data_IF_930666162835
#
_entry.id   IF_930666162835
#
_cell.length_a   1.000
_cell.length_b   1.000
_cell.length_c   1.000
_cell.angle_alpha   90.00
_cell.angle_beta   90.00
_cell.angle_gamma   90.00
#
_symmetry.space_group_name_H-M   'P 1'
#
loop_
_entity.id
_entity.type
_entity.pdbx_description
1 polymer ?
#
# COMPACT_ATOMS: atom_id res chain seq x y z
N UNK A 1 15.07 3.05 13.67
CA UNK A 1 15.30 3.70 12.32
C UNK A 1 16.83 3.86 12.22
N UNK A 2 17.28 3.15 12.97
CA UNK A 2 19.19 3.54 12.98
C UNK A 2 19.75 3.30 11.49
N UNK A 3 19.31 3.14 10.58
CA UNK A 3 19.60 2.74 9.56
C UNK A 3 18.91 3.53 8.08
N UNK A 4 17.86 4.00 8.16
CA UNK A 4 16.95 4.70 7.48
C UNK A 4 17.92 5.40 6.24
N UNK A 5 19.08 5.93 6.40
CA UNK A 5 20.08 6.85 5.33
C UNK A 5 20.26 5.71 4.30
N UNK A 6 20.33 4.49 4.53
CA UNK A 6 20.72 3.53 3.38
C UNK A 6 19.65 3.16 2.57
N UNK A 7 20.10 3.77 0.96
CA UNK A 7 19.20 3.52 0.14
C UNK A 7 19.07 2.38 -0.31
N UNK A 8 17.77 1.63 -0.88
CA UNK A 8 17.64 0.48 -0.75
C UNK A 8 18.40 -0.56 -1.86
N UNK A 9 18.58 0.05 -3.07
CA UNK A 9 19.83 0.11 -4.35
C UNK A 9 20.86 -0.35 -3.68
N UNK A 10 21.58 0.17 -2.91
CA UNK A 10 22.77 -0.22 -2.28
C UNK A 10 22.34 -1.64 -1.06
N UNK A 11 21.69 -2.12 -1.01
CA UNK A 11 21.31 -2.97 -0.25
C UNK A 11 21.32 -4.21 -1.19
N UNK A 12 20.57 -4.35 -2.52
CA UNK A 12 20.48 -4.68 -3.71
C UNK A 12 22.12 -5.44 -4.32
N UNK A 13 22.62 -4.11 -4.27
CA UNK A 13 24.08 -4.05 -4.79
C UNK A 13 25.27 -5.23 -4.13
N UNK A 14 24.56 -4.93 -2.69
CA UNK A 14 25.57 -5.74 -1.60
C UNK A 14 24.84 -7.38 -1.29
N UNK A 15 23.91 -8.04 -2.11
CA UNK A 15 23.62 -9.42 -1.70
C UNK A 15 23.57 -10.19 -2.58
N UNK A 16 23.89 -11.18 -2.60
CA UNK A 16 23.65 -12.56 -4.27
C UNK A 16 22.11 -13.07 -4.11
N UNK A 17 21.35 -12.51 -5.32
CA UNK A 17 20.18 -12.97 -5.81
C UNK A 17 19.57 -13.33 -7.23
N UNK A 18 18.53 -13.69 -7.28
CA UNK A 18 18.45 -13.91 -8.87
C UNK A 18 17.06 -13.06 -8.76
N UNK A 19 17.89 -12.31 -9.99
CA UNK A 19 16.65 -11.22 -10.67
C UNK A 19 15.43 -12.02 -12.11
N UNK A 20 14.40 -12.11 -11.45
CA UNK A 20 13.29 -12.44 -11.62
C UNK A 20 12.32 -11.30 -11.74
N UNK A 21 11.60 -10.74 -13.12
CA UNK A 21 10.68 -9.84 -13.34
C UNK A 21 9.48 -9.86 -13.07
N UNK A 22 9.13 -10.48 -12.16
CA UNK A 22 7.96 -10.95 -11.11
C UNK A 22 7.59 -11.16 -9.47
N UNK A 23 9.26 -11.02 -9.20
CA UNK A 23 9.51 -11.74 -8.02
C UNK A 23 10.30 -9.82 -7.85
N UNK A 24 9.83 -9.45 -6.25
CA UNK A 24 10.55 -8.20 -5.79
C UNK A 24 11.61 -8.29 -4.93
N UNK A 25 13.15 -8.79 -4.82
CA UNK A 25 13.85 -9.08 -4.33
C UNK A 25 14.28 -9.49 -3.30
N UNK A 26 13.38 -8.41 -2.03
CA UNK A 26 13.68 -8.62 -0.51
C UNK A 26 12.04 -8.66 0.08
N UNK A 27 10.99 -8.14 -0.93
CA UNK A 27 9.81 -8.45 -0.24
C UNK A 27 8.76 -8.55 -0.93
N UNK A 28 7.61 -8.95 -0.40
CA UNK A 28 6.91 -9.54 -1.70
C UNK A 28 5.30 -8.51 -1.37
N UNK A 29 5.49 -8.01 0.33
CA UNK A 29 4.19 -7.25 1.21
C UNK A 29 4.65 -5.89 1.46
N UNK A 30 4.04 -5.05 1.40
CA UNK A 30 3.45 -3.66 2.06
C UNK A 30 2.66 -3.51 2.66
N UNK A 31 2.97 -3.17 3.99
CA UNK A 31 1.95 -1.93 4.71
C UNK A 31 2.28 -0.44 5.14
N UNK A 32 1.99 0.09 4.23
CA UNK A 32 2.37 1.86 4.44
C UNK A 32 1.06 2.45 5.45
N UNK A 33 1.53 2.66 6.58
CA UNK A 33 0.29 3.43 7.61
C UNK A 33 1.00 5.07 7.32
N UNK A 34 -0.47 5.73 6.70
CA UNK A 34 -0.49 7.02 6.25
C UNK A 34 -1.20 7.48 7.13
N UNK A 35 -0.97 9.00 7.59
CA UNK A 35 -1.62 10.03 9.18
C UNK A 35 -0.88 11.13 7.60
N UNK A 36 -1.84 10.66 6.54
CA UNK A 36 -2.16 12.35 5.67
C UNK A 36 -3.16 12.70 6.31
N UNK A 37 -3.39 14.37 7.01
CA UNK A 37 -4.26 14.31 6.44
C UNK A 37 -5.20 14.45 5.17
N UNK A 38 -6.78 13.74 5.31
CA UNK A 38 -7.19 13.49 4.42
C UNK A 38 -7.57 15.31 3.82
N UNK A 39 -7.30 15.42 2.63
CA UNK A 39 -8.16 16.95 2.47
C UNK A 39 -8.99 17.07 2.41
N UNK A 40 -9.47 17.57 3.82
CA UNK A 40 -10.65 17.77 4.27
C UNK A 40 -11.10 19.19 3.44
N UNK A 41 -12.15 19.59 2.87
CA UNK A 41 -12.32 20.74 2.34
C UNK A 41 -12.55 22.03 3.02
N UNK A 42 -11.60 22.77 3.95
CA UNK A 42 -11.53 23.30 4.63
C UNK A 42 -11.05 24.73 4.00
N UNK A 43 -11.02 24.95 2.40
CA UNK A 43 -10.93 25.55 1.43
C UNK A 43 -12.13 26.17 0.76
N UNK A 44 -13.04 27.27 1.60
CA UNK A 44 -13.76 28.14 0.97
C UNK A 44 -14.84 27.41 -0.12
N UNK A 45 -15.84 26.82 0.20
CA UNK A 45 -17.24 26.79 -0.41
C UNK A 45 -16.88 25.73 -1.35
N UNK A 46 -15.56 25.16 -1.97
CA UNK A 46 -15.89 23.52 -2.56
C UNK A 46 -15.88 22.47 -2.34
N UNK A 47 -17.09 21.51 -2.39
CA UNK A 47 -16.58 19.84 -1.56
C UNK A 47 -16.11 19.42 -2.82
N UNK A 48 -15.50 18.75 -2.82
CA UNK A 48 -14.64 17.13 -3.44
C UNK A 48 -14.44 15.85 -2.63
N UNK A 49 -14.91 14.69 -2.89
CA UNK A 49 -14.42 13.62 -2.86
C UNK A 49 -13.52 12.91 -3.22
N UNK A 50 -12.84 11.72 -2.30
CA UNK A 50 -11.60 11.22 -2.70
C UNK A 50 -12.38 10.24 -3.99
N UNK A 51 -11.71 10.06 -5.50
CA UNK A 51 -12.14 8.78 -5.91
C UNK A 51 -11.32 8.17 -6.31
N UNK A 52 -11.72 6.81 -5.85
CA UNK A 52 -11.22 5.44 -5.97
C UNK A 52 -10.61 4.67 -7.23
N UNK A 53 -9.06 5.43 -7.16
CA UNK A 53 -8.30 5.10 -8.66
C UNK A 53 -8.44 3.48 -8.39
N UNK A 54 -8.53 2.99 -9.71
CA UNK A 54 -8.02 1.34 -9.83
C UNK A 54 -6.76 1.51 -10.47
N UNK A 55 -5.89 0.90 -9.78
CA UNK A 55 -4.08 0.74 -10.23
C UNK A 55 -4.00 0.28 -11.10
N UNK A 56 -5.12 -0.75 -12.11
CA UNK A 56 -4.86 -1.87 -12.73
C UNK A 56 -4.17 -3.08 -12.68
N UNK A 57 -3.32 -2.71 -11.75
CA UNK A 57 -1.92 -4.00 -12.12
C UNK A 57 -1.06 -3.67 -10.59
N UNK A 58 -1.01 -4.55 -10.01
CA UNK A 58 -0.36 -4.94 -8.12
C UNK A 58 1.08 -4.85 -8.57
N UNK A 59 2.14 -4.01 -7.81
CA UNK A 59 3.46 -4.10 -8.14
C UNK A 59 4.10 -4.98 -7.29
N UNK A 60 3.47 -5.55 -6.27
CA UNK A 60 4.02 -6.93 -5.34
C UNK A 60 2.62 -7.78 -5.09
N UNK A 61 3.13 -8.34 -4.38
CA UNK A 61 1.65 -9.79 -4.40
C UNK A 61 0.58 -9.12 -3.58
N UNK A 62 0.84 -8.31 -2.65
CA UNK A 62 -0.11 -7.44 -1.69
C UNK A 62 0.33 -6.17 -0.80
N UNK A 63 -0.48 -5.18 -0.66
CA UNK A 63 -0.02 -3.94 -0.84
C UNK A 63 -1.33 -3.36 0.41
N UNK A 64 -1.39 -3.36 1.67
CA UNK A 64 -2.26 -3.27 2.13
C UNK A 64 -2.22 -1.68 2.70
N UNK A 65 -2.78 -0.79 2.55
CA UNK A 65 -2.86 0.82 3.08
C UNK A 65 -3.30 1.06 3.98
N UNK A 66 -3.07 1.66 5.12
CA UNK A 66 -3.91 2.05 6.04
C UNK A 66 -4.14 3.71 6.42
N UNK A 67 -4.82 3.78 6.82
CA UNK A 67 -5.48 5.58 6.85
C UNK A 67 -6.30 5.44 8.00
N UNK A 68 -6.13 6.82 8.53
CA UNK A 68 -6.97 7.26 9.61
C UNK A 68 -8.19 7.96 9.17
N UNK A 69 -8.91 7.31 9.34
CA UNK A 69 -10.58 8.26 9.18
C UNK A 69 -11.48 8.66 10.34
N UNK A 70 -10.56 9.88 9.85
CA UNK A 70 -11.29 10.83 10.97
C UNK A 70 -12.56 11.66 10.82
N UNK A 71 -13.30 11.05 9.96
CA UNK A 71 -14.54 11.55 9.86
C UNK A 71 -15.80 10.51 11.11
N UNK A 72 -14.95 9.18 10.70
CA UNK A 72 -15.40 8.40 11.70
C UNK A 72 -14.95 7.80 12.89
N UNK A 73 -13.72 8.44 13.56
CA UNK A 73 -12.49 8.16 14.26
C UNK A 73 -12.06 6.36 14.34
N UNK A 74 -11.71 6.04 13.12
CA UNK A 74 -11.14 4.52 13.09
C UNK A 74 -10.30 4.69 11.80
N UNK A 75 -9.49 3.25 11.35
CA UNK A 75 -9.24 3.14 10.20
C UNK A 75 -9.67 2.88 9.26
N UNK A 76 -9.26 3.17 7.94
CA UNK A 76 -9.38 2.92 6.70
C UNK A 76 -8.59 1.96 6.30
N UNK A 77 -8.89 0.67 5.70
CA UNK A 77 -8.21 -0.09 4.96
C UNK A 77 -8.72 -0.60 3.36
N UNK A 78 -7.48 -0.43 2.83
CA UNK A 78 -7.50 -0.87 1.33
C UNK A 78 -6.42 -1.52 0.84
N UNK A 79 -6.97 -2.88 0.19
CA UNK A 79 -5.77 -3.72 -0.59
C UNK A 79 -5.83 -3.94 -1.51
N UNK A 80 -4.59 -3.72 -2.59
CA UNK A 80 -4.18 -3.91 -3.76
C UNK A 80 -3.48 -5.18 -3.96
N UNK A 81 -3.59 -5.89 -4.65
CA UNK A 81 -3.57 -7.93 -4.33
C UNK A 81 -3.19 -8.11 -6.44
N UNK A 82 -2.59 -8.76 -6.36
CA UNK A 82 -1.92 -10.11 -7.72
C UNK A 82 -3.25 -10.76 -7.66
N UNK A 83 -3.91 -10.51 -8.97
CA UNK A 83 -5.37 -11.37 -9.31
C UNK A 83 -4.57 -12.39 -9.38
N UNK A 84 -3.00 -12.96 -10.07
CA UNK A 84 -2.36 -13.85 -10.61
C UNK A 84 -2.74 -15.28 -9.24
N UNK A 85 -2.52 -14.18 -8.14
CA UNK A 85 -1.76 -15.08 -6.99
C UNK A 85 -3.23 -14.84 -6.17
N UNK A 86 -3.53 -14.00 -5.84
CA UNK A 86 -4.81 -14.43 -4.71
C UNK A 86 -6.52 -14.10 -5.77
N UNK A 87 -7.81 -14.61 -4.92
CA UNK A 87 -8.84 -14.52 -5.26
C UNK A 87 -9.53 -12.98 -4.93
N UNK A 88 -10.39 -12.68 -5.25
CA UNK A 88 -11.27 -11.39 -4.49
C UNK A 88 -11.84 -11.85 -3.10
N UNK A 89 -12.08 -13.46 -2.99
CA UNK A 89 -12.94 -14.06 -1.91
C UNK A 89 -12.07 -14.32 -0.67
N UNK A 90 -10.16 -14.51 -0.65
CA UNK A 90 -8.93 -14.56 -0.15
C UNK A 90 -9.08 -13.26 0.61
N UNK A 91 -9.22 -12.04 -0.34
CA UNK A 91 -8.62 -11.27 0.39
C UNK A 91 -9.66 -10.20 1.09
N UNK A 92 -10.70 -10.61 0.90
CA UNK A 92 -11.97 -10.07 1.99
C UNK A 92 -11.78 -10.70 3.41
N UNK A 93 -11.60 -12.23 3.26
CA UNK A 93 -11.93 -12.95 4.25
C UNK A 93 -10.43 -12.11 4.91
N UNK A 94 -9.38 -11.64 4.52
CA UNK A 94 -8.22 -11.29 5.30
C UNK A 94 -8.69 -9.76 5.64
N UNK A 95 -9.47 -9.29 4.89
CA UNK A 95 -10.16 -7.73 5.54
C UNK A 95 -11.33 -8.40 6.31
N UNK A 96 -11.90 -8.87 7.00
CA UNK A 96 -13.27 -9.18 7.54
C UNK A 96 -12.23 -9.46 8.97
N UNK A 97 -12.93 -8.59 9.84
CA UNK A 97 -12.95 -8.45 11.45
C UNK A 97 -13.24 -10.48 11.88
#
# INVERSE_FOLDING_TARGET
>A
MKYQDVPFNYILDEITYTRTPQINPLFQEILPYQVLPHFHSRNSGIKYKLLKVDYGSAKVDLNLWIEEDRDNGGLLFTMNYSNALFSSTTIKLMLSN
#
